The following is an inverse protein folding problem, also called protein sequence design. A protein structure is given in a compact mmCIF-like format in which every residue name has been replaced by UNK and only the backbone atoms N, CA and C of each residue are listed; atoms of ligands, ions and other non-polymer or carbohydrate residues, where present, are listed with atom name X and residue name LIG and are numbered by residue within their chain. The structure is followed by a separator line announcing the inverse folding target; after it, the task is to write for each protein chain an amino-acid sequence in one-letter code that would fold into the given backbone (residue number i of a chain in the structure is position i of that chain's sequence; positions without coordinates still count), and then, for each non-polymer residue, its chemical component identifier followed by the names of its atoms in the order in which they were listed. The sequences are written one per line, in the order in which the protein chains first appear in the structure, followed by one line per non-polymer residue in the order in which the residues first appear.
data_IF_409238457466
#
_entry.id   IF_409238457466
#
_cell.length_a   1.000
_cell.length_b   1.000
_cell.length_c   1.000
_cell.angle_alpha   90.00
_cell.angle_beta   90.00
_cell.angle_gamma   90.00
#
_symmetry.space_group_name_H-M   'P 1'
#
loop_
_entity.id
_entity.type
_entity.pdbx_description
1 polymer ?
#
# COMPACT_ATOMS: atom_id res chain seq x y z
N UNK A 1 31.44 26.17 31.17
CA UNK A 1 29.58 26.19 31.01
C UNK A 1 29.72 26.57 29.74
N UNK A 2 29.68 25.73 28.84
CA UNK A 2 29.57 25.94 27.28
C UNK A 2 28.97 24.47 26.66
N UNK A 3 27.49 25.24 26.28
CA UNK A 3 26.74 23.84 25.68
C UNK A 3 26.33 24.26 24.21
N UNK A 4 27.30 23.21 23.55
CA UNK A 4 27.24 23.31 22.19
C UNK A 4 25.41 22.90 22.15
N UNK A 5 24.89 23.69 21.14
CA UNK A 5 23.72 23.64 20.86
C UNK A 5 23.83 23.16 19.35
N UNK A 6 23.80 21.52 19.30
CA UNK A 6 23.67 20.81 17.64
C UNK A 6 22.23 21.15 17.24
N UNK A 7 21.80 21.63 15.96
CA UNK A 7 21.20 21.73 14.98
C UNK A 7 21.13 20.51 14.79
N UNK A 8 19.77 19.76 14.38
CA UNK A 8 19.11 18.87 13.77
C UNK A 8 19.58 19.34 12.10
N UNK A 9 20.06 18.04 12.06
CA UNK A 9 20.68 17.61 10.44
C UNK A 9 18.58 17.50 9.54
N UNK A 10 18.99 18.30 8.38
CA UNK A 10 18.26 18.34 7.30
C UNK A 10 17.71 17.05 7.02
N UNK A 11 16.44 16.86 6.68
CA UNK A 11 15.64 16.07 6.23
C UNK A 11 15.68 16.20 4.69
N UNK A 12 16.57 15.51 3.75
CA UNK A 12 16.38 15.73 2.56
C UNK A 12 14.73 15.24 1.79
N UNK A 13 13.96 16.57 1.43
CA UNK A 13 12.97 16.31 1.08
C UNK A 13 12.85 16.52 -0.47
N UNK A 14 13.03 14.81 -1.17
CA UNK A 14 13.25 14.41 -2.24
C UNK A 14 11.40 14.48 -3.30
N UNK A 15 10.59 15.05 -2.24
CA UNK A 15 9.07 15.08 -2.80
C UNK A 15 8.30 16.26 -3.33
N UNK A 16 9.24 17.20 -3.29
CA UNK A 16 9.03 18.08 -3.37
C UNK A 16 8.74 19.12 -5.69
N UNK A 17 10.20 18.31 -6.08
CA UNK A 17 10.69 18.61 -7.10
C UNK A 17 10.22 17.85 -8.52
N UNK A 18 9.40 16.77 -8.53
CA UNK A 18 8.78 16.89 -9.99
C UNK A 18 7.59 17.20 -10.48
N UNK A 19 7.59 17.65 -11.23
CA UNK A 19 5.73 17.82 -12.15
C UNK A 19 5.30 19.00 -12.34
N UNK A 20 5.54 20.31 -13.14
CA UNK A 20 5.10 21.01 -13.52
C UNK A 20 5.22 20.99 -15.03
N UNK A 21 4.40 20.30 -15.84
CA UNK A 21 3.60 20.66 -17.77
C UNK A 21 2.69 20.16 -17.25
N UNK A 22 1.92 21.19 -18.21
CA UNK A 22 0.18 21.02 -18.98
C UNK A 22 0.44 20.40 -20.00
N UNK A 23 -1.25 20.24 -20.03
CA UNK A 23 -1.98 19.88 -21.29
C UNK A 23 -1.71 18.39 -21.89
N UNK A 24 -2.77 17.81 -22.98
CA UNK A 24 -3.87 17.99 -23.64
C UNK A 24 -4.57 16.80 -23.73
N UNK A 25 -6.27 17.18 -23.96
CA UNK A 25 -7.27 16.08 -24.01
C UNK A 25 -7.16 16.11 -25.71
N UNK A 26 -8.00 15.23 -26.01
CA UNK A 26 -9.63 14.81 -26.52
C UNK A 26 -9.68 13.48 -26.34
N UNK A 27 -11.40 13.02 -26.15
CA UNK A 27 -12.86 12.77 -26.74
C UNK A 27 -13.22 11.45 -27.05
N UNK A 28 -14.26 11.05 -26.97
CA UNK A 28 -14.91 9.58 -27.54
C UNK A 28 -15.35 9.51 -28.33
N UNK A 29 -16.31 8.47 -28.67
CA UNK A 29 -17.25 7.81 -29.55
C UNK A 29 -17.33 6.45 -29.49
N UNK A 30 -18.60 6.08 -28.83
CA UNK A 30 -19.70 5.23 -29.54
C UNK A 30 -19.42 4.04 -29.91
N UNK A 31 -20.30 3.10 -29.80
CA UNK A 31 -21.73 2.60 -29.94
C UNK A 31 -22.27 1.39 -29.10
N UNK A 32 -23.42 1.67 -29.42
CA UNK A 32 -24.58 0.44 -28.50
C UNK A 32 -24.69 -0.65 -29.51
N UNK A 33 -25.07 -2.18 -28.71
CA UNK A 33 -25.88 -2.97 -29.76
C UNK A 33 -26.01 -3.76 -28.43
N UNK A 34 -27.58 -4.30 -28.77
CA UNK A 34 -29.11 -5.07 -27.45
C UNK A 34 -28.36 -6.42 -28.50
N UNK A 35 -28.96 -7.78 -28.06
CA UNK A 35 -30.36 -8.79 -27.96
C UNK A 35 -30.11 -9.85 -27.30
N UNK A 36 -31.10 -10.27 -26.34
CA UNK A 36 -31.14 -12.06 -26.06
C UNK A 36 -32.76 -12.34 -26.77
N UNK A 37 -33.22 -12.96 -27.00
CA UNK A 37 -33.85 -14.18 -25.81
C UNK A 37 -33.88 -15.65 -25.87
N UNK A 38 -34.15 -16.10 -25.00
CA UNK A 38 -35.25 -17.39 -24.43
C UNK A 38 -35.07 -18.99 -25.33
N UNK A 39 -35.31 -19.88 -24.90
CA UNK A 39 -35.85 -20.80 -23.99
C UNK A 39 -35.51 -22.12 -23.79
N UNK A 40 -36.01 -22.93 -22.77
CA UNK A 40 -37.01 -23.75 -22.14
C UNK A 40 -36.64 -25.15 -22.67
N UNK A 41 -37.01 -26.50 -22.59
CA UNK A 41 -37.39 -27.05 -21.46
C UNK A 41 -37.48 -28.76 -21.42
N UNK A 42 -37.44 -29.27 -19.69
CA UNK A 42 -37.93 -30.51 -19.85
C UNK A 42 -36.88 -31.51 -19.26
N UNK A 43 -36.84 -32.16 -17.84
CA UNK A 43 -37.81 -33.16 -17.45
C UNK A 43 -37.23 -34.85 -17.20
N UNK A 44 -37.68 -35.91 -16.59
CA UNK A 44 -38.40 -35.80 -15.04
C UNK A 44 -37.32 -37.08 -14.57
N UNK A 45 -36.76 -37.47 -13.45
CA UNK A 45 -37.27 -38.38 -12.51
C UNK A 45 -36.39 -39.71 -12.86
N UNK A 46 -35.28 -39.55 -12.20
CA UNK A 46 -35.04 -41.66 -11.79
C UNK A 46 -34.62 -41.91 -10.86
N UNK A 47 -35.45 -42.50 -9.27
CA UNK A 47 -35.21 -42.57 -7.99
C UNK A 47 -34.67 -43.83 -7.67
N UNK A 48 -34.19 -43.75 -6.91
CA UNK A 48 -33.85 -44.59 -5.10
C UNK A 48 -32.92 -45.84 -5.52
N UNK A 49 -31.69 -45.79 -4.81
CA UNK A 49 -30.90 -46.89 -4.02
C UNK A 49 -30.55 -46.29 -2.93
N UNK A 50 -31.04 -47.05 -1.95
CA UNK A 50 -30.42 -46.89 0.23
C UNK A 50 -28.97 -47.69 -0.16
N UNK A 51 -28.58 -47.75 1.38
CA UNK A 51 -27.95 -48.55 2.16
C UNK A 51 -26.37 -48.59 1.65
N UNK A 52 -25.08 -48.04 2.19
CA UNK A 52 -24.31 -48.42 2.99
C UNK A 52 -23.68 -48.11 3.63
N UNK A 53 -23.45 -47.90 5.34
CA UNK A 53 -22.50 -47.49 6.15
C UNK A 53 -20.56 -47.58 5.57
N UNK A 54 -20.31 -46.46 6.04
CA UNK A 54 -18.90 -46.69 6.51
C UNK A 54 -18.53 -44.95 6.85
N UNK A 55 -18.64 -44.78 8.24
CA UNK A 55 -18.10 -43.11 8.69
C UNK A 55 -16.49 -43.50 8.44
N UNK A 56 -15.46 -42.91 8.03
CA UNK A 56 -14.05 -42.52 8.40
C UNK A 56 -14.18 -41.76 9.65
N UNK A 57 -13.67 -42.15 10.53
CA UNK A 57 -12.88 -41.64 11.77
C UNK A 57 -12.10 -39.95 10.82
N UNK A 58 -12.65 -38.64 10.84
CA UNK A 58 -11.90 -37.85 10.40
C UNK A 58 -11.05 -37.47 11.43
N UNK A 59 -9.84 -37.78 11.59
CA UNK A 59 -8.60 -37.41 12.06
C UNK A 59 -8.88 -35.93 12.15
N UNK A 60 -9.06 -34.80 12.92
CA UNK A 60 -9.24 -33.95 12.89
C UNK A 60 -7.66 -33.47 13.21
N UNK A 61 -6.66 -33.71 12.51
CA UNK A 61 -5.10 -32.83 12.43
C UNK A 61 -5.49 -31.56 13.17
N UNK A 62 -5.56 -30.76 13.71
CA UNK A 62 -5.50 -29.94 14.47
C UNK A 62 -4.06 -29.34 13.91
N UNK A 63 -4.01 -28.96 12.65
CA UNK A 63 -2.91 -28.01 12.37
C UNK A 63 -2.48 -26.81 13.32
N UNK A 64 -1.02 -27.00 13.78
CA UNK A 64 -0.63 -25.93 14.72
C UNK A 64 -1.24 -24.62 14.37
N UNK A 65 -2.16 -24.42 15.10
CA UNK A 65 -1.97 -22.34 15.28
C UNK A 65 -1.07 -22.24 14.99
N UNK A 66 -0.14 -21.64 14.32
CA UNK A 66 1.32 -21.03 14.28
C UNK A 66 0.87 -19.41 14.53
N UNK A 67 1.23 -19.17 16.60
CA UNK A 67 1.03 -18.14 16.78
C UNK A 67 1.91 -16.96 16.46
N UNK A 68 0.93 -16.30 15.56
CA UNK A 68 1.92 -14.96 14.90
C UNK A 68 2.82 -14.29 16.45
N UNK A 69 3.97 -13.77 15.81
CA UNK A 69 4.74 -12.69 17.04
C UNK A 69 4.00 -11.68 17.32
N UNK A 70 4.33 -11.09 18.62
CA UNK A 70 4.10 -10.08 18.88
C UNK A 70 3.95 -8.79 18.04
N UNK A 71 5.41 -8.52 16.97
CA UNK A 71 5.73 -7.37 15.78
C UNK A 71 4.44 -7.89 14.88
N UNK A 72 4.50 -9.24 14.82
CA UNK A 72 3.80 -9.41 13.29
C UNK A 72 2.11 -8.80 13.87
N UNK A 73 1.19 -9.46 14.87
CA UNK A 73 0.60 -8.67 15.69
C UNK A 73 0.05 -7.04 15.51
N UNK A 74 1.36 -6.71 16.20
CA UNK A 74 1.23 -5.21 16.10
C UNK A 74 1.39 -4.25 14.61
N UNK A 75 2.22 -4.56 13.96
CA UNK A 75 2.05 -4.41 12.70
C UNK A 75 1.00 -4.56 12.00
N UNK A 76 0.35 -5.45 11.73
CA UNK A 76 -1.24 -6.24 11.59
C UNK A 76 -2.12 -4.88 12.02
N UNK A 77 -1.72 -4.55 13.27
CA UNK A 77 -3.07 -3.69 14.35
C UNK A 77 -2.51 -2.55 13.60
N UNK A 78 -1.53 -1.88 13.32
CA UNK A 78 -0.99 -0.55 13.05
C UNK A 78 -2.11 -0.64 11.62
N UNK A 79 -1.41 -0.97 10.45
CA UNK A 79 -1.82 -1.22 9.33
C UNK A 79 -3.33 -1.14 8.90
N UNK A 80 -3.94 -2.06 9.85
CA UNK A 80 -5.63 -1.93 10.03
C UNK A 80 -5.98 -0.56 10.68
N UNK A 81 -5.40 0.04 11.88
CA UNK A 81 -6.12 1.19 12.34
C UNK A 81 -6.02 2.25 11.31
N UNK A 82 -4.47 2.70 10.89
CA UNK A 82 -4.26 3.50 9.55
C UNK A 82 -5.06 3.38 8.51
N UNK A 83 -5.50 2.69 7.93
CA UNK A 83 -6.39 1.99 6.42
C UNK A 83 -7.64 2.85 6.93
N UNK A 84 -8.39 2.12 7.99
CA UNK A 84 -9.33 2.70 8.58
C UNK A 84 -9.79 3.84 8.80
N UNK A 85 -9.03 4.33 9.67
CA UNK A 85 -9.23 5.92 10.20
C UNK A 85 -8.72 6.69 8.92
N UNK A 86 -8.07 6.60 8.40
CA UNK A 86 -7.14 7.31 7.22
C UNK A 86 -7.24 7.37 5.64
N UNK A 87 -7.18 6.00 5.63
CA UNK A 87 -7.04 5.63 4.16
C UNK A 87 -8.95 5.41 2.87
N UNK A 88 -9.36 4.28 4.02
CA UNK A 88 -10.68 4.21 3.74
C UNK A 88 -12.14 5.21 3.61
N UNK A 89 -12.02 6.08 4.72
CA UNK A 89 -12.97 7.14 4.56
C UNK A 89 -12.88 8.30 3.20
N UNK A 90 -11.41 8.52 3.30
CA UNK A 90 -11.18 9.48 2.32
C UNK A 90 -10.79 9.26 1.16
N UNK A 91 -10.52 10.36 0.02
CA UNK A 91 -10.12 10.34 -1.00
C UNK A 91 -8.89 9.25 -1.57
N UNK A 92 -8.55 8.54 -0.71
CA UNK A 92 -7.11 7.37 -0.93
C UNK A 92 -5.87 8.26 -1.61
N UNK A 93 -5.35 7.92 -2.52
CA UNK A 93 -3.93 8.17 -2.94
C UNK A 93 -4.39 8.67 -4.42
N UNK A 94 -3.79 9.57 -5.02
CA UNK A 94 -3.46 10.37 -6.24
C UNK A 94 -2.97 9.65 -6.78
N UNK A 95 -1.78 8.60 -6.57
CA UNK A 95 -1.13 7.86 -7.68
C UNK A 95 -1.43 6.64 -7.54
N UNK A 96 -2.58 6.40 -7.60
CA UNK A 96 -3.28 5.04 -7.91
C UNK A 96 -4.91 5.23 -8.43
N UNK A 97 -5.14 4.88 -9.57
CA UNK A 97 -6.48 5.54 -9.81
C UNK A 97 -6.95 3.62 -10.72
N UNK A 98 -8.12 3.78 -11.03
CA UNK A 98 -9.02 2.39 -11.93
C UNK A 98 -9.18 3.36 -13.00
N UNK A 99 -8.68 3.48 -14.54
CA UNK A 99 -9.25 4.10 -15.62
C UNK A 99 -10.59 3.94 -15.93
N UNK A 100 -10.82 2.02 -15.78
CA UNK A 100 -12.20 2.38 -16.29
C UNK A 100 -13.49 2.43 -15.41
N UNK A 101 -13.09 3.26 -14.61
CA UNK A 101 -14.67 4.13 -13.51
C UNK A 101 -14.81 5.52 -14.04
N UNK A 102 -14.19 5.85 -15.47
CA UNK A 102 -14.76 7.21 -15.89
C UNK A 102 -14.16 7.86 -14.95
N UNK A 103 -14.97 8.94 -15.38
CA UNK A 103 -15.05 10.76 -15.03
C UNK A 103 -15.16 10.72 -13.43
N UNK A 104 -16.19 10.04 -12.75
CA UNK A 104 -15.68 9.86 -11.03
C UNK A 104 -14.49 9.58 -11.00
N UNK A 105 -13.66 8.27 -11.36
CA UNK A 105 -12.74 7.81 -10.87
C UNK A 105 -10.87 9.02 -10.89
N UNK A 106 -11.55 9.79 -12.52
CA UNK A 106 -10.60 11.05 -12.64
C UNK A 106 -10.99 12.16 -11.57
N UNK A 107 -11.66 12.11 -10.91
CA UNK A 107 -12.19 13.61 -10.26
C UNK A 107 -11.76 13.30 -9.27
N UNK A 108 -11.91 11.67 -8.30
CA UNK A 108 -11.08 11.17 -7.63
C UNK A 108 -9.56 11.39 -7.20
N UNK A 109 -8.97 10.89 -7.85
CA UNK A 109 -7.65 11.57 -8.15
C UNK A 109 -6.97 12.41 -8.16
N UNK A 110 -7.99 13.92 -8.78
CA UNK A 110 -7.05 14.62 -9.28
C UNK A 110 -7.58 15.91 -7.51
N UNK A 111 -8.40 15.24 -7.03
CA UNK A 111 -9.03 16.04 -5.62
C UNK A 111 -7.99 15.20 -4.77
N UNK A 112 -7.52 13.97 -4.73
CA UNK A 112 -6.53 13.65 -4.23
C UNK A 112 -5.05 14.05 -4.05
N UNK A 113 -4.91 14.72 -5.58
CA UNK A 113 -3.87 15.06 -5.85
C UNK A 113 -3.47 16.78 -5.19
N UNK A 114 -4.50 16.91 -5.27
CA UNK A 114 -4.63 18.78 -4.92
C UNK A 114 -4.50 18.56 -3.14
N UNK A 115 -5.04 17.87 -2.77
CA UNK A 115 -5.18 17.59 -1.17
C UNK A 115 -4.08 16.95 -0.51
N UNK A 116 -3.02 16.12 -1.50
CA UNK A 116 -1.99 16.01 -1.35
C UNK A 116 -0.42 16.79 -1.50
N UNK A 117 -1.51 17.66 -2.32
CA UNK A 117 0.01 19.05 -2.79
C UNK A 117 -0.45 20.07 -1.41
N UNK A 118 -1.47 20.23 -1.17
CA UNK A 118 -1.57 21.03 -0.26
C UNK A 118 -1.05 20.41 1.01
N UNK A 119 -1.17 19.39 1.68
CA UNK A 119 -0.71 18.86 2.60
C UNK A 119 0.79 18.71 2.69
N UNK A 120 1.58 18.45 1.35
CA UNK A 120 2.80 18.39 1.50
C UNK A 120 3.49 20.35 1.67
N UNK A 121 2.65 21.04 1.08
CA UNK A 121 2.77 22.54 1.38
C UNK A 121 2.90 22.75 2.64
N UNK A 122 2.02 22.36 3.03
CA UNK A 122 2.05 22.84 4.46
C UNK A 122 3.26 22.38 5.23
N UNK A 123 3.63 21.26 5.33
CA UNK A 123 4.03 20.31 6.08
C UNK A 123 5.69 20.67 5.85
N UNK A 124 6.19 21.41 4.33
CA UNK A 124 7.17 22.34 4.14
C UNK A 124 7.58 23.67 4.28
N UNK A 125 6.39 24.72 3.98
CA UNK A 125 6.29 26.40 4.32
C UNK A 125 5.75 26.64 5.45
N UNK A 126 4.94 25.68 6.33
CA UNK A 126 4.48 26.50 7.76
C UNK A 126 5.63 25.67 8.98
N UNK A 127 5.92 26.71 9.71
CA UNK A 127 7.05 25.85 10.67
C UNK A 127 6.74 25.45 11.87
N UNK A 128 5.25 25.87 11.97
CA UNK A 128 4.24 25.36 13.24
C UNK A 128 3.44 24.52 13.09
N UNK A 129 3.64 23.49 11.82
CA UNK A 129 2.79 22.56 11.83
C UNK A 129 3.66 21.10 11.61
N UNK A 130 3.81 20.58 12.11
CA UNK A 130 4.70 18.98 11.93
C UNK A 130 4.05 18.13 10.62
N UNK A 131 4.55 17.29 10.04
CA UNK A 131 4.09 16.14 8.95
C UNK A 131 2.96 15.13 9.43
N UNK A 132 3.60 15.34 10.57
CA UNK A 132 2.00 13.74 11.26
C UNK A 132 0.47 14.50 11.58
N UNK A 133 0.57 15.76 11.91
CA UNK A 133 -0.83 16.22 12.16
C UNK A 133 -1.21 16.77 10.93
N UNK A 134 -0.42 17.16 10.05
CA UNK A 134 -0.90 17.88 8.32
C UNK A 134 -1.25 16.26 7.85
N UNK A 135 -0.59 14.81 8.11
CA UNK A 135 -1.32 13.38 7.35
C UNK A 135 -2.32 12.96 8.74
N UNK A 136 -2.43 13.56 9.81
CA UNK A 136 -3.59 13.20 10.23
C UNK A 136 -5.13 14.20 10.03
N UNK A 137 -5.22 15.09 9.67
CA UNK A 137 -5.77 15.92 9.05
C UNK A 137 -6.23 16.25 7.74
N UNK A 138 -5.11 15.39 7.01
CA UNK A 138 -5.20 15.49 5.51
C UNK A 138 -6.59 14.29 4.71
N UNK A 139 -6.91 14.29 3.62
CA UNK A 139 -8.36 13.68 3.29
C UNK A 139 -7.44 13.24 2.06
N UNK A 140 -6.25 12.89 1.74
CA UNK A 140 -5.75 12.11 0.69
C UNK A 140 -4.31 11.54 1.42
N UNK A 141 -3.66 10.42 1.04
CA UNK A 141 -2.36 9.94 1.56
C UNK A 141 -2.26 9.31 0.06
N UNK A 142 -0.63 9.35 0.13
CA UNK A 142 0.25 8.34 -0.60
C UNK A 142 1.03 7.74 0.12
N UNK A 143 2.24 7.01 -0.36
CA UNK A 143 2.82 6.03 0.76
C UNK A 143 3.71 7.18 1.85
N UNK A 144 4.25 7.90 1.57
CA UNK A 144 4.89 9.26 2.27
C UNK A 144 3.89 8.99 3.56
N UNK A 145 2.76 10.33 3.48
CA UNK A 145 1.70 10.26 4.28
C UNK A 145 1.08 9.43 5.03
N UNK A 146 0.70 7.82 4.69
CA UNK A 146 0.75 6.68 5.39
C UNK A 146 1.70 5.98 6.32
N UNK A 147 3.00 6.13 5.79
CA UNK A 147 3.99 5.53 6.38
C UNK A 147 4.30 6.78 7.67
N UNK A 148 4.15 7.54 7.87
CA UNK A 148 4.50 8.56 8.57
C UNK A 148 3.19 8.59 9.72
N UNK A 149 2.08 8.01 9.62
CA UNK A 149 1.35 7.54 10.25
C UNK A 149 1.08 6.88 10.94
N UNK A 150 1.90 5.16 10.21
CA UNK A 150 2.03 4.09 10.59
C UNK A 150 3.12 3.97 11.56
N UNK A 151 4.33 5.04 11.34
CA UNK A 151 5.67 5.05 12.07
C UNK A 151 5.03 5.73 13.50
N UNK A 152 4.00 6.56 13.66
CA UNK A 152 3.42 7.02 14.74
C UNK A 152 3.05 6.22 15.94
N UNK A 153 1.92 4.96 15.02
CA UNK A 153 1.43 4.30 15.89
C UNK A 153 2.11 3.17 16.25
N UNK A 154 3.39 2.84 15.28
CA UNK A 154 3.86 2.13 15.72
C UNK A 154 4.81 2.41 17.13
N UNK A 155 5.88 3.91 17.07
CA UNK A 155 6.07 3.86 18.58
C UNK A 155 5.05 4.71 19.49
N UNK A 156 3.67 4.25 19.22
CA UNK A 156 2.59 4.34 20.76
C UNK A 156 2.28 3.22 21.34
N UNK A 157 2.60 1.83 20.00
CA UNK A 157 2.95 0.74 20.76
C UNK A 157 3.94 0.24 21.48
N UNK A 158 4.79 0.88 21.40
CA UNK A 158 6.49 1.06 22.13
C UNK A 158 7.54 0.53 21.20
N UNK A 159 7.74 0.67 19.95
CA UNK A 159 8.72 0.07 19.27
C UNK A 159 9.72 0.66 18.97
N UNK A 160 10.74 1.09 18.18
CA UNK A 160 11.33 2.08 17.63
C UNK A 160 10.90 2.12 16.27
N UNK A 161 10.22 2.79 15.40
CA UNK A 161 10.05 2.48 13.91
C UNK A 161 10.35 3.48 13.16
N UNK A 162 11.19 3.17 12.49
CA UNK A 162 11.55 3.82 10.69
C UNK A 162 10.71 4.18 9.91
N UNK A 163 11.14 4.83 9.13
CA UNK A 163 10.83 5.17 7.29
C UNK A 163 12.11 4.46 6.57
N UNK A 164 11.53 3.11 5.74
CA UNK A 164 12.32 2.45 5.16
C UNK A 164 11.77 3.16 3.32
N UNK A 165 12.97 3.82 3.25
CA UNK A 165 12.56 4.41 1.72
C UNK A 165 13.55 3.12 0.50
N UNK A 166 12.75 2.78 -0.56
CA UNK A 166 12.79 1.56 -2.05
C UNK A 166 13.64 2.92 -2.80
N UNK A 167 14.24 2.78 -4.00
CA UNK A 167 14.96 3.40 -4.81
C UNK A 167 13.59 4.59 -5.83
N UNK A 168 11.88 3.56 -6.04
CA UNK A 168 10.90 3.56 -6.80
C UNK A 168 10.12 4.57 -5.89
N UNK A 169 11.03 5.47 -5.23
CA UNK A 169 9.73 6.58 -4.54
C UNK A 169 8.81 6.06 -3.59
N UNK A 170 8.97 4.70 -3.31
CA UNK A 170 7.86 3.78 -2.19
C UNK A 170 8.83 3.88 -0.85
N UNK A 171 7.90 4.47 0.01
CA UNK A 171 8.24 4.21 1.61
C UNK A 171 7.57 3.60 2.24
N UNK A 172 7.81 2.71 3.28
CA UNK A 172 7.11 1.67 4.13
C UNK A 172 7.70 1.98 5.75
N UNK A 173 6.61 1.98 6.96
CA UNK A 173 6.88 1.99 7.99
C UNK A 173 8.21 0.51 8.60
N UNK A 174 8.71 0.49 9.07
CA UNK A 174 9.46 -0.49 9.76
C UNK A 174 9.64 -0.88 11.37
N UNK A 175 9.97 -1.95 12.00
CA UNK A 175 10.56 -2.31 13.02
C UNK A 175 11.34 -3.03 12.93
N UNK A 176 12.17 -3.24 13.99
CA UNK A 176 13.65 -4.03 14.15
C UNK A 176 14.55 -3.92 13.46
N UNK A 177 14.79 -2.66 11.94
CA UNK A 177 15.91 -2.53 10.72
C UNK A 177 16.22 -1.59 12.38
N UNK A 178 17.36 -1.34 12.39
CA UNK A 178 18.55 -0.41 12.40
C UNK A 178 18.46 0.98 11.23
N UNK A 179 19.49 1.83 11.92
CA UNK A 179 19.23 3.15 10.35
C UNK A 179 20.47 2.89 9.86
N UNK A 180 20.27 3.03 8.92
CA UNK A 180 21.13 3.27 7.33
C UNK A 180 20.56 2.12 6.33
N UNK A 181 21.84 2.07 5.09
CA UNK A 181 21.25 0.91 4.07
C UNK A 181 21.38 -0.68 4.78
N UNK A 182 20.22 -1.57 4.21
CA UNK A 182 20.05 -2.79 4.41
C UNK A 182 20.02 -3.38 3.26
N UNK A 183 20.79 -4.73 3.25
CA UNK A 183 21.02 -5.45 1.78
C UNK A 183 19.56 -5.44 0.97
N UNK A 184 20.16 -5.41 -0.08
CA UNK A 184 19.27 -5.31 -1.30
C UNK A 184 18.18 -6.53 -1.64
N UNK A 185 18.50 -7.87 -1.35
CA UNK A 185 18.05 -9.08 -1.14
C UNK A 185 17.32 -9.35 0.37
N UNK A 186 16.07 -8.72 0.46
CA UNK A 186 15.41 -9.01 1.59
C UNK A 186 15.18 -10.51 2.16
N UNK A 187 15.65 -11.45 1.49
CA UNK A 187 15.94 -13.03 2.18
C UNK A 187 17.03 -12.92 3.08
N UNK A 188 18.07 -11.98 3.18
CA UNK A 188 19.18 -11.66 4.40
C UNK A 188 18.51 -10.87 4.92
N UNK A 189 17.77 -10.28 5.33
CA UNK A 189 17.10 -9.40 6.54
C UNK A 189 17.08 -10.29 7.36
N UNK A 190 17.03 -9.36 9.15
CA UNK A 190 17.30 -10.19 9.98
C UNK A 190 15.50 -10.64 10.33
N UNK A 191 15.47 -11.85 11.34
CA UNK A 191 14.12 -12.39 11.61
C UNK A 191 13.19 -11.46 12.58
N UNK A 192 13.76 -10.07 12.55
CA UNK A 192 13.16 -9.26 13.52
C UNK A 192 12.47 -8.03 12.96
N UNK A 193 13.21 -8.29 11.58
CA UNK A 193 12.64 -6.74 10.85
C UNK A 193 11.11 -6.84 10.10
N UNK A 194 10.26 -6.70 10.91
CA UNK A 194 8.79 -6.25 9.93
C UNK A 194 8.64 -4.97 9.17
N UNK A 195 7.67 -5.12 8.73
CA UNK A 195 7.19 -3.75 7.68
C UNK A 195 5.86 -3.47 7.89
N UNK A 196 5.09 -2.52 7.54
CA UNK A 196 4.09 -1.96 7.63
C UNK A 196 3.53 -1.19 6.58
N UNK A 197 3.29 -1.91 5.63
CA UNK A 197 2.86 -0.74 4.58
C UNK A 197 1.19 -0.98 4.13
N UNK A 198 0.71 0.66 4.55
CA UNK A 198 -0.60 0.64 4.92
C UNK A 198 -0.92 1.34 2.96
N UNK A 199 -0.34 1.46 1.79
CA UNK A 199 -0.28 1.89 1.07
C UNK A 199 -0.86 0.63 0.00
N UNK A 200 0.14 -0.53 0.39
CA UNK A 200 -0.41 -1.65 -0.37
C UNK A 200 -0.55 -2.66 0.57
N UNK A 201 -1.25 -2.36 1.50
CA UNK A 201 -2.07 -3.24 2.62
C UNK A 201 -1.25 -4.17 3.13
N UNK A 202 -0.04 -4.04 2.97
CA UNK A 202 0.91 -5.30 3.67
C UNK A 202 1.60 -5.38 4.66
N UNK A 203 1.53 -6.14 5.79
CA UNK A 203 2.07 -6.28 7.05
C UNK A 203 2.33 -7.52 7.31
N UNK A 204 4.03 -7.26 7.12
CA UNK A 204 4.50 -8.74 7.53
C UNK A 204 6.05 -8.79 7.54
N UNK A 205 6.77 -10.34 8.07
CA UNK A 205 8.21 -10.16 8.35
C UNK A 205 8.90 -9.76 6.89
N UNK A 206 10.10 -9.17 6.76
CA UNK A 206 10.57 -8.10 5.42
C UNK A 206 11.09 -9.23 4.69
N UNK A 207 11.62 -10.39 5.02
CA UNK A 207 11.91 -11.83 4.04
C UNK A 207 10.63 -11.58 3.35
N UNK A 208 9.34 -11.89 3.76
CA UNK A 208 8.72 -12.18 2.93
C UNK A 208 7.94 -11.19 2.40
N UNK A 209 8.06 -10.30 2.25
CA UNK A 209 7.68 -8.79 1.75
C UNK A 209 7.67 -8.84 0.04
N UNK A 210 8.92 -9.29 -0.28
CA UNK A 210 8.81 -9.45 -2.22
C UNK A 210 7.95 -10.10 -2.68
N UNK A 211 7.41 -11.33 -1.67
CA UNK A 211 6.50 -12.40 -2.51
C UNK A 211 5.15 -11.87 -1.79
N UNK A 212 4.80 -11.22 -0.66
CA UNK A 212 3.59 -10.57 -1.15
C UNK A 212 3.39 -9.11 -1.87
N UNK A 213 4.44 -8.22 -1.98
CA UNK A 213 4.16 -7.47 -2.43
C UNK A 213 3.79 -7.43 -4.11
N UNK A 214 4.25 -9.08 -5.00
CA UNK A 214 4.13 -9.21 -6.18
C UNK A 214 3.07 -9.35 -6.02
N UNK A 215 2.39 -10.82 -5.52
CA UNK A 215 1.01 -11.24 -5.35
C UNK A 215 0.01 -9.95 -5.53
N UNK A 216 0.32 -8.51 -4.22
CA UNK A 216 0.02 -7.77 -4.21
C UNK A 216 -0.25 -6.87 -5.70
N UNK A 217 0.49 -6.44 -6.19
CA UNK A 217 0.87 -6.00 -7.83
C UNK A 217 -0.20 -6.36 -8.64
N UNK A 218 0.37 -7.94 -8.73
CA UNK A 218 -0.32 -8.17 -9.75
C UNK A 218 -1.78 -8.82 -9.10
N UNK A 219 -2.52 -8.70 -8.26
CA UNK A 219 -3.99 -8.58 -7.54
C UNK A 219 -4.69 -7.28 -8.25
N UNK A 220 -3.67 -5.95 -8.18
CA UNK A 220 -4.30 -4.73 -8.83
C UNK A 220 -4.12 -4.81 -10.06
N UNK A 221 -3.38 -5.41 -11.09
CA UNK A 221 -3.36 -5.16 -12.46
C UNK A 221 -4.86 -6.35 -12.88
N UNK A 222 -5.23 -7.12 -12.16
CA UNK A 222 -6.47 -8.30 -12.32
C UNK A 222 -7.54 -7.08 -12.10
N UNK A 223 -7.57 -6.43 -11.32
CA UNK A 223 -8.58 -5.23 -10.61
C UNK A 223 -8.58 -4.33 -11.53
N UNK A 224 -7.74 -4.30 -13.16
CA UNK A 224 -7.26 -2.89 -13.84
C UNK A 224 -6.67 -1.64 -12.86
N UNK A 225 -5.92 -1.68 -12.32
CA UNK A 225 -5.53 -0.91 -11.65
C UNK A 225 -4.30 -0.15 -12.29
N UNK A 226 -4.18 1.01 -11.90
CA UNK A 226 -2.71 1.43 -12.52
C UNK A 226 -1.96 2.87 -10.97
N UNK A 227 -0.80 2.40 -11.32
CA UNK A 227 -0.26 3.49 -10.60
C UNK A 227 1.19 4.82 -10.92
N UNK A 228 0.98 6.04 -10.57
CA UNK A 228 2.00 6.70 -10.98
C UNK A 228 3.20 6.63 -10.57
N UNK A 229 3.92 6.02 -10.95
CA UNK A 229 5.56 6.70 -10.37
C UNK A 229 6.31 7.63 -11.50
N UNK A 230 7.12 7.96 -10.91
CA UNK A 230 7.89 9.20 -11.99
C UNK A 230 6.85 10.12 -12.57
N UNK A 231 7.74 10.40 -13.57
CA UNK A 231 6.99 11.36 -14.24
C UNK A 231 6.31 10.59 -16.39
N UNK A 232 6.23 9.17 -15.99
CA UNK A 232 6.04 8.08 -17.01
C UNK A 232 4.66 7.95 -17.11
N UNK A 233 3.97 8.56 -16.45
CA UNK A 233 2.20 8.83 -15.86
C UNK A 233 1.61 7.45 -15.28
N UNK A 234 0.48 7.03 -15.56
CA UNK A 234 0.15 5.58 -14.63
C UNK A 234 0.44 4.72 -15.67
N UNK A 235 1.26 3.68 -14.57
CA UNK A 235 1.65 2.38 -15.64
C UNK A 235 1.04 1.24 -14.73
N UNK A 236 1.44 -0.02 -15.46
CA UNK A 236 1.07 -1.06 -14.98
C UNK A 236 1.66 -1.57 -13.63
N UNK A 237 0.46 -2.15 -12.85
CA UNK A 237 1.30 -2.38 -11.17
C UNK A 237 2.53 -3.51 -11.75
N UNK A 238 2.25 -4.37 -12.35
CA UNK A 238 3.57 -5.12 -12.68
C UNK A 238 4.62 -4.23 -13.65
N UNK A 239 4.69 -2.90 -14.21
CA UNK A 239 5.65 -2.63 -14.34
C UNK A 239 6.75 -3.07 -13.91
N UNK A 240 8.16 -3.63 -15.17
CA UNK A 240 9.18 -4.33 -14.83
C UNK A 240 10.27 -3.25 -13.62
N UNK A 241 10.19 -2.15 -14.38
CA UNK A 241 10.92 -1.16 -14.05
C UNK A 241 10.60 -0.68 -12.38
N UNK A 242 9.31 -0.47 -11.79
CA UNK A 242 8.49 -0.17 -11.17
C UNK A 242 9.28 -1.41 -9.97
N UNK A 243 8.63 -2.91 -10.35
CA UNK A 243 8.67 -3.97 -9.83
C UNK A 243 10.50 -3.75 -8.90
N UNK A 244 11.63 -4.23 -10.19
CA UNK A 244 12.73 -3.84 -9.42
C UNK A 244 13.34 -3.17 -8.69
N UNK A 245 12.89 -1.83 -8.57
CA UNK A 245 13.17 -0.27 -7.83
C UNK A 245 12.58 -1.02 -6.50
N UNK A 246 11.41 -1.58 -6.58
CA UNK A 246 10.92 -1.94 -5.18
C UNK A 246 12.34 -3.24 -4.31
N UNK A 247 12.24 -4.48 -5.10
CA UNK A 247 12.59 -5.53 -4.51
C UNK A 247 13.98 -5.58 -4.68
N UNK A 248 14.60 -5.13 -5.83
CA UNK A 248 16.01 -5.31 -6.17
C UNK A 248 17.08 -4.25 -5.90
N UNK A 249 15.93 -3.03 -5.69
CA UNK A 249 16.82 -1.51 -5.73
C UNK A 249 17.05 -1.89 -4.24
N UNK A 250 18.14 -0.88 -3.87
CA UNK A 250 18.49 -0.08 -2.48
C UNK A 250 17.64 -0.09 -1.26
N UNK A 251 17.94 0.07 -0.38
CA UNK A 251 16.82 0.24 0.93
C UNK A 251 17.59 0.48 2.14
N UNK A 252 16.84 1.84 2.18
CA UNK A 252 17.40 2.47 3.65
C UNK A 252 16.64 3.10 4.68
N UNK A 253 17.30 2.28 5.62
CA UNK A 253 16.33 3.12 6.66
C UNK A 253 16.34 4.66 7.76
N UNK A 254 15.48 5.33 8.14
CA UNK A 254 15.91 6.52 9.00
C UNK A 254 14.84 6.60 9.87
#
# INVERSE_FOLDING_TARGET
MGGCCSVPSHVSNRYARSEVSQGESPRAEGTSGASTPASSVGGHLGELATLNRSSPLRSSSIAPRTHMSREQMVVSKVLNRVRNEYYRPNLKSSNKTRPNRGAEESRRVERAKIEILRMRGQAMYDTNTNAVSVAMDGRAHNCGELTTLARLYLEDEGYVARTLEFVADHVVAVIGAGSGGLPADMSEWDSDIYICDPWSNIACLGNNYPEQFLAKMSRWQEEGKFIKIDDRGFVSPLDERWVNDVLEGGKTAF
#
